data_IF_416211771253
#
_entry.id   IF_416211771253
#
_cell.length_a   1.000
_cell.length_b   1.000
_cell.length_c   1.000
_cell.angle_alpha   90.00
_cell.angle_beta   90.00
_cell.angle_gamma   90.00
#
_symmetry.space_group_name_H-M   'P 1'
#
loop_
_entity.id
_entity.type
_entity.pdbx_description
1 polymer ?
2 non-polymer ?
3 non-polymer ?
4 water ?
#
# COMPACT_ATOMS: atom_id res chain seq x y z
N UNK A 1 -11.62 22.30 3.13
CA UNK A 1 -10.33 22.58 3.75
C UNK A 1 -10.19 21.85 5.08
N UNK A 2 -8.95 21.68 5.49
CA UNK A 2 -8.67 21.06 6.77
C UNK A 2 -7.60 19.99 6.65
N UNK A 3 -7.07 19.60 7.81
CA UNK A 3 -6.07 18.54 7.95
C UNK A 3 -6.40 17.79 9.23
N UNK A 4 -5.92 16.56 9.33
CA UNK A 4 -5.95 15.89 10.64
C UNK A 4 -4.95 16.59 11.55
N UNK A 5 -5.45 17.07 12.67
CA UNK A 5 -4.66 17.85 13.63
C UNK A 5 -4.18 17.03 14.80
N UNK A 6 -4.88 15.97 15.15
CA UNK A 6 -4.51 15.05 16.23
C UNK A 6 -4.77 13.67 15.71
N UNK A 7 -3.78 12.80 15.58
CA UNK A 7 -2.36 13.05 15.90
C UNK A 7 -1.77 14.15 15.01
N UNK A 8 -0.73 14.81 15.52
CA UNK A 8 -0.25 16.03 14.89
C UNK A 8 0.62 15.73 13.69
N UNK A 9 0.33 16.36 12.54
CA UNK A 9 1.19 16.30 11.38
C UNK A 9 2.43 17.19 11.54
N UNK A 10 3.39 16.87 10.71
CA UNK A 10 4.55 17.74 10.42
C UNK A 10 4.37 18.26 9.01
N UNK A 11 5.08 19.32 8.68
CA UNK A 11 4.88 20.02 7.41
C UNK A 11 6.19 20.07 6.63
N UNK A 12 6.09 19.94 5.32
CA UNK A 12 7.30 19.95 4.44
C UNK A 12 7.73 21.38 4.12
N UNK A 13 6.79 22.16 3.57
CA UNK A 13 7.02 23.47 2.91
C UNK A 13 6.21 24.54 3.63
N UNK A 14 4.98 24.25 4.01
CA UNK A 14 4.13 25.23 4.72
C UNK A 14 3.08 24.52 5.56
N UNK A 15 2.80 25.08 6.80
CA UNK A 15 1.55 24.54 7.35
C UNK A 15 0.40 25.15 6.58
N UNK A 16 -0.52 24.33 6.11
CA UNK A 16 -1.68 24.86 5.37
C UNK A 16 -2.78 23.83 5.43
N UNK A 17 -4.01 24.32 5.42
CA UNK A 17 -5.21 23.44 5.36
C UNK A 17 -5.71 23.26 3.93
N UNK A 18 -4.92 23.66 2.96
CA UNK A 18 -5.29 23.65 1.55
C UNK A 18 -5.37 22.26 0.97
N UNK A 19 -6.14 22.16 -0.11
CA UNK A 19 -6.07 21.02 -0.98
C UNK A 19 -4.73 20.99 -1.71
N UNK A 20 -4.44 19.77 -2.16
CA UNK A 20 -3.23 19.48 -2.98
C UNK A 20 -3.47 19.83 -4.45
N UNK A 21 -4.60 19.37 -4.97
CA UNK A 21 -5.07 19.77 -6.31
C UNK A 21 -6.56 20.06 -6.25
N UNK A 22 -7.01 20.84 -7.23
CA UNK A 22 -8.44 21.08 -7.50
C UNK A 22 -8.61 20.83 -9.01
N UNK A 23 -9.39 19.84 -9.36
CA UNK A 23 -9.43 19.31 -10.74
C UNK A 23 -10.87 19.11 -11.17
N UNK A 24 -11.08 18.92 -12.45
CA UNK A 24 -12.40 18.48 -12.97
C UNK A 24 -12.72 17.11 -12.47
N UNK A 25 -14.00 16.74 -12.34
CA UNK A 25 -14.33 15.35 -12.04
C UNK A 25 -13.65 14.44 -13.04
N UNK A 26 -13.08 13.35 -12.53
CA UNK A 26 -12.33 12.40 -13.38
C UNK A 26 -13.23 11.42 -14.10
N UNK A 27 -14.47 11.36 -13.69
CA UNK A 27 -15.47 10.43 -14.26
C UNK A 27 -16.47 11.26 -15.03
N UNK A 28 -16.66 10.92 -16.29
CA UNK A 28 -17.57 11.67 -17.18
C UNK A 28 -19.00 11.43 -16.71
N UNK A 29 -19.76 12.51 -16.49
CA UNK A 29 -21.19 12.41 -16.17
C UNK A 29 -21.80 13.73 -15.83
N UNK A 30 -22.99 13.68 -15.24
CA UNK A 30 -23.85 14.88 -15.11
C UNK A 30 -23.70 15.59 -13.79
N UNK A 31 -22.47 15.78 -13.35
CA UNK A 31 -22.18 16.47 -12.07
C UNK A 31 -22.90 17.82 -11.99
N UNK A 32 -22.80 18.65 -13.04
CA UNK A 32 -23.28 20.05 -12.96
C UNK A 32 -24.80 20.12 -13.10
N UNK A 33 -25.42 19.07 -13.60
CA UNK A 33 -26.90 18.97 -13.75
C UNK A 33 -27.56 18.48 -12.45
N UNK A 34 -26.77 17.94 -11.55
CA UNK A 34 -27.23 17.53 -10.21
C UNK A 34 -27.39 18.77 -9.33
N UNK A 35 -28.16 18.62 -8.25
CA UNK A 35 -28.32 19.72 -7.29
C UNK A 35 -27.88 19.32 -5.89
N UNK A 36 -27.22 20.26 -5.24
CA UNK A 36 -26.87 20.10 -3.83
C UNK A 36 -25.71 19.14 -3.60
N UNK A 37 -25.33 19.06 -2.36
CA UNK A 37 -24.33 18.05 -1.97
C UNK A 37 -24.91 16.66 -2.20
N UNK A 38 -26.22 16.49 -2.01
CA UNK A 38 -26.83 15.16 -2.22
C UNK A 38 -26.60 14.76 -3.67
N UNK A 39 -26.78 15.71 -4.58
CA UNK A 39 -26.59 15.38 -6.01
C UNK A 39 -25.16 15.03 -6.33
N UNK A 40 -24.21 15.73 -5.71
CA UNK A 40 -22.78 15.41 -5.94
C UNK A 40 -22.52 13.98 -5.49
N UNK A 41 -22.99 13.62 -4.30
CA UNK A 41 -22.73 12.26 -3.76
C UNK A 41 -23.44 11.20 -4.61
N UNK A 42 -24.66 11.50 -5.06
CA UNK A 42 -25.42 10.52 -5.86
C UNK A 42 -24.73 10.29 -7.21
N UNK A 43 -24.19 11.35 -7.80
CA UNK A 43 -23.44 11.24 -9.07
C UNK A 43 -22.19 10.40 -8.85
N UNK A 44 -21.48 10.65 -7.77
CA UNK A 44 -20.29 9.86 -7.43
C UNK A 44 -20.68 8.38 -7.31
N UNK A 45 -21.75 8.10 -6.57
CA UNK A 45 -22.19 6.71 -6.36
C UNK A 45 -22.55 6.05 -7.70
N UNK A 46 -23.23 6.79 -8.56
CA UNK A 46 -23.67 6.28 -9.88
C UNK A 46 -22.46 5.94 -10.74
N UNK A 47 -21.43 6.77 -10.73
CA UNK A 47 -20.31 6.64 -11.69
C UNK A 47 -19.22 5.74 -11.13
N UNK A 48 -19.15 5.56 -9.84
CA UNK A 48 -18.01 4.83 -9.23
C UNK A 48 -17.82 3.43 -9.83
N UNK A 49 -18.85 2.55 -9.96
CA UNK A 49 -18.62 1.18 -10.46
C UNK A 49 -18.03 1.12 -11.87
N UNK A 50 -18.56 1.94 -12.79
CA UNK A 50 -18.12 1.89 -14.21
C UNK A 50 -16.70 2.41 -14.26
N UNK A 51 -16.28 3.15 -13.23
CA UNK A 51 -14.91 3.71 -13.20
C UNK A 51 -14.02 2.86 -12.27
N UNK A 52 -14.42 1.66 -11.87
CA UNK A 52 -13.58 0.70 -11.12
C UNK A 52 -13.12 1.30 -9.80
N UNK A 53 -13.95 2.13 -9.20
CA UNK A 53 -13.60 2.76 -7.91
C UNK A 53 -13.60 1.70 -6.83
N UNK A 54 -12.58 1.75 -5.99
CA UNK A 54 -12.46 0.89 -4.80
C UNK A 54 -12.51 1.79 -3.55
N UNK A 55 -11.54 2.68 -3.43
CA UNK A 55 -11.42 3.57 -2.26
C UNK A 55 -10.60 4.79 -2.71
N UNK A 56 -10.54 5.79 -1.86
CA UNK A 56 -9.88 7.04 -2.27
C UNK A 56 -8.37 6.84 -2.39
N UNK A 57 -7.78 6.04 -1.51
CA UNK A 57 -6.33 5.80 -1.61
C UNK A 57 -6.00 5.20 -2.97
N UNK A 58 -6.78 4.25 -3.43
CA UNK A 58 -6.57 3.56 -4.72
C UNK A 58 -6.73 4.54 -5.87
N UNK A 59 -7.67 5.46 -5.72
CA UNK A 59 -7.92 6.50 -6.75
C UNK A 59 -6.72 7.44 -6.87
N UNK A 60 -6.18 7.84 -5.74
CA UNK A 60 -5.15 8.90 -5.73
C UNK A 60 -3.73 8.35 -5.88
N UNK A 61 -3.37 7.28 -5.18
CA UNK A 61 -1.97 6.86 -5.12
C UNK A 61 -1.45 6.54 -6.53
N UNK A 62 -0.33 7.12 -6.87
CA UNK A 62 0.30 6.87 -8.17
C UNK A 62 -0.39 7.55 -9.34
N UNK A 63 -1.40 8.34 -9.09
CA UNK A 63 -2.15 8.97 -10.18
C UNK A 63 -1.73 10.42 -10.26
N UNK A 64 -0.99 10.82 -11.31
CA UNK A 64 -0.36 12.15 -11.23
C UNK A 64 -1.32 13.32 -11.13
N UNK A 65 -2.55 13.18 -11.61
CA UNK A 65 -3.44 14.37 -11.53
C UNK A 65 -3.81 14.67 -10.10
N UNK A 66 -3.57 13.76 -9.16
CA UNK A 66 -3.86 14.02 -7.74
C UNK A 66 -2.68 14.67 -7.04
N UNK A 67 -1.56 14.87 -7.71
CA UNK A 67 -0.48 15.66 -7.14
C UNK A 67 0.35 14.90 -6.13
N UNK A 68 1.19 15.65 -5.43
CA UNK A 68 2.27 15.15 -4.57
C UNK A 68 1.71 14.16 -3.54
N UNK A 69 2.43 13.07 -3.34
CA UNK A 69 2.21 12.16 -2.22
C UNK A 69 2.30 12.97 -0.90
N UNK A 70 1.39 12.69 -0.01
CA UNK A 70 1.37 13.29 1.34
C UNK A 70 0.99 14.77 1.33
N UNK A 71 0.69 15.35 0.17
CA UNK A 71 0.34 16.78 0.17
C UNK A 71 1.44 17.62 0.77
N UNK A 72 1.05 18.52 1.67
CA UNK A 72 1.96 19.46 2.34
C UNK A 72 2.59 18.84 3.57
N UNK A 73 2.14 17.66 3.97
CA UNK A 73 2.59 17.05 5.21
C UNK A 73 3.86 16.26 4.94
N UNK A 74 4.63 16.11 6.00
CA UNK A 74 5.98 15.48 5.94
C UNK A 74 5.96 14.09 6.55
N UNK A 75 6.06 13.03 5.75
CA UNK A 75 6.07 11.69 6.35
C UNK A 75 7.34 11.42 7.16
N UNK A 76 8.39 12.21 6.91
CA UNK A 76 9.65 12.08 7.66
C UNK A 76 9.68 13.05 8.84
N UNK A 77 8.55 13.59 9.23
CA UNK A 77 8.50 14.44 10.42
C UNK A 77 8.63 13.63 11.70
N UNK A 78 8.65 14.35 12.79
CA UNK A 78 8.76 13.76 14.11
C UNK A 78 7.52 12.91 14.38
N UNK A 79 7.64 11.60 14.68
CA UNK A 79 6.43 10.82 14.93
C UNK A 79 5.62 11.35 16.12
N UNK A 80 4.29 11.29 15.95
CA UNK A 80 3.32 11.71 16.94
C UNK A 80 2.76 10.52 17.68
N UNK A 81 2.32 10.73 18.91
CA UNK A 81 1.69 9.64 19.68
C UNK A 81 0.26 9.43 19.21
N UNK A 82 -0.18 8.17 19.05
CA UNK A 82 -1.60 7.96 18.77
C UNK A 82 -2.47 8.52 19.90
N UNK A 83 -3.61 9.17 19.59
CA UNK A 83 -4.61 9.46 20.63
C UNK A 83 -4.97 8.21 21.41
N UNK A 84 -5.39 8.40 22.65
CA UNK A 84 -5.71 7.29 23.58
C UNK A 84 -7.22 7.01 23.59
N UNK A 85 -8.02 7.65 22.77
CA UNK A 85 -9.48 7.54 22.80
C UNK A 85 -10.06 7.05 21.49
N UNK A 86 -9.27 6.40 20.65
CA UNK A 86 -9.88 5.79 19.45
C UNK A 86 -10.44 6.79 18.47
N UNK A 87 -9.85 7.97 18.40
CA UNK A 87 -10.27 9.02 17.49
C UNK A 87 -9.07 9.56 16.72
N UNK A 88 -9.40 10.30 15.65
CA UNK A 88 -8.51 11.30 15.06
C UNK A 88 -9.32 12.58 14.99
N UNK A 89 -8.70 13.71 15.16
CA UNK A 89 -9.42 14.98 15.19
C UNK A 89 -9.00 15.85 14.02
N UNK A 90 -9.98 16.37 13.31
CA UNK A 90 -9.70 17.29 12.19
C UNK A 90 -9.37 18.67 12.74
N UNK A 91 -8.82 19.51 11.88
CA UNK A 91 -8.36 20.85 12.29
C UNK A 91 -9.54 21.81 12.40
N UNK A 92 -10.68 21.46 11.85
CA UNK A 92 -11.87 22.31 11.77
C UNK A 92 -13.03 21.39 11.49
N UNK A 93 -14.19 21.95 11.25
CA UNK A 93 -15.32 21.17 10.76
C UNK A 93 -15.18 20.84 9.30
N UNK A 94 -15.99 19.92 8.85
CA UNK A 94 -15.96 19.49 7.44
C UNK A 94 -17.11 20.15 6.67
N UNK A 95 -16.79 20.93 5.63
CA UNK A 95 -17.80 21.74 4.94
C UNK A 95 -17.92 21.36 3.49
N UNK A 96 -17.31 20.27 3.04
CA UNK A 96 -17.53 19.77 1.67
C UNK A 96 -17.96 18.32 1.74
N UNK A 97 -18.89 17.94 0.87
CA UNK A 97 -19.29 16.54 0.72
C UNK A 97 -18.16 15.73 0.13
N UNK A 98 -18.21 14.42 0.34
CA UNK A 98 -17.36 13.45 -0.37
C UNK A 98 -16.70 12.46 0.56
N UNK A 99 -16.14 11.40 -0.02
CA UNK A 99 -15.60 10.30 0.76
C UNK A 99 -14.23 10.63 1.37
N UNK A 100 -13.98 10.02 2.52
CA UNK A 100 -12.67 10.13 3.14
C UNK A 100 -12.37 8.83 3.87
N UNK A 101 -11.09 8.67 4.21
CA UNK A 101 -10.63 7.44 4.83
C UNK A 101 -9.30 7.68 5.51
N UNK A 102 -9.04 6.82 6.47
CA UNK A 102 -7.77 6.81 7.25
C UNK A 102 -7.18 5.41 7.16
N UNK A 103 -5.91 5.36 6.87
CA UNK A 103 -5.11 4.12 6.84
C UNK A 103 -3.99 4.21 7.85
N UNK A 104 -3.63 3.08 8.41
CA UNK A 104 -2.41 2.93 9.24
C UNK A 104 -1.55 1.93 8.49
N UNK A 105 -0.48 2.38 7.87
CA UNK A 105 0.22 1.59 6.85
C UNK A 105 -0.84 1.05 5.88
N UNK A 106 -0.83 -0.24 5.63
CA UNK A 106 -1.72 -0.88 4.63
C UNK A 106 -3.03 -1.40 5.23
N UNK A 107 -3.40 -0.91 6.40
CA UNK A 107 -4.69 -1.26 7.03
C UNK A 107 -5.60 -0.06 6.95
N UNK A 108 -6.72 -0.19 6.28
CA UNK A 108 -7.74 0.87 6.29
C UNK A 108 -8.50 0.77 7.61
N UNK A 109 -8.43 1.77 8.43
CA UNK A 109 -9.03 1.76 9.76
C UNK A 109 -10.31 2.58 9.85
N UNK A 110 -10.58 3.44 8.90
CA UNK A 110 -11.83 4.22 8.92
C UNK A 110 -12.14 4.61 7.49
N UNK A 111 -13.40 4.57 7.14
CA UNK A 111 -13.86 4.94 5.79
C UNK A 111 -15.29 5.44 5.90
N UNK A 112 -15.62 6.42 5.11
CA UNK A 112 -17.04 6.84 4.99
C UNK A 112 -17.25 7.47 3.62
N UNK A 113 -18.41 7.23 3.05
CA UNK A 113 -18.73 7.77 1.73
C UNK A 113 -18.99 9.27 1.76
N UNK A 114 -19.27 9.82 2.93
CA UNK A 114 -19.53 11.27 3.03
C UNK A 114 -19.12 11.75 4.42
N UNK A 115 -17.86 12.11 4.53
CA UNK A 115 -17.33 12.50 5.83
C UNK A 115 -18.03 13.71 6.42
N UNK A 116 -18.54 14.61 5.59
CA UNK A 116 -19.28 15.79 6.06
C UNK A 116 -20.45 15.38 6.96
N UNK A 117 -21.23 14.40 6.54
CA UNK A 117 -22.41 14.01 7.32
C UNK A 117 -22.01 13.08 8.46
N UNK A 118 -20.93 12.35 8.38
CA UNK A 118 -20.60 11.32 9.39
C UNK A 118 -19.88 11.91 10.59
N UNK A 119 -19.04 12.92 10.39
CA UNK A 119 -18.02 13.32 11.39
C UNK A 119 -18.07 14.78 11.80
N UNK A 120 -18.91 15.54 11.16
CA UNK A 120 -19.10 16.91 11.65
C UNK A 120 -20.54 17.34 11.53
N UNK A 121 -20.78 18.62 11.77
CA UNK A 121 -22.17 19.18 11.69
C UNK A 121 -22.32 20.05 10.43
N UNK A 122 -21.40 20.00 9.47
CA UNK A 122 -21.46 20.74 8.20
C UNK A 122 -20.97 22.17 8.31
N UNK A 123 -20.59 22.59 9.52
CA UNK A 123 -20.03 23.91 9.84
C UNK A 123 -18.53 23.77 10.03
N UNK A 124 -17.78 24.80 9.65
CA UNK A 124 -16.33 24.77 9.90
C UNK A 124 -16.07 25.00 11.39
N UNK A 125 -16.99 25.62 12.11
CA UNK A 125 -16.81 26.02 13.52
C UNK A 125 -16.74 24.80 14.43
N UNK A 126 -17.50 23.77 14.14
CA UNK A 126 -17.54 22.57 15.02
C UNK A 126 -16.46 21.59 14.59
N UNK A 127 -15.55 21.25 15.47
CA UNK A 127 -14.44 20.37 15.09
C UNK A 127 -14.96 18.99 14.71
N UNK A 128 -14.54 18.48 13.56
CA UNK A 128 -14.89 17.12 13.14
C UNK A 128 -13.98 16.11 13.84
N UNK A 129 -14.58 15.03 14.28
CA UNK A 129 -13.88 13.96 14.99
C UNK A 129 -14.17 12.68 14.24
N UNK A 130 -13.09 12.01 13.85
CA UNK A 130 -13.17 10.71 13.16
C UNK A 130 -13.12 9.60 14.21
N UNK A 131 -14.07 8.69 14.14
CA UNK A 131 -14.12 7.55 15.05
C UNK A 131 -14.99 6.48 14.43
N UNK A 132 -14.74 5.22 14.80
CA UNK A 132 -13.64 4.75 15.65
C UNK A 132 -12.34 4.58 14.85
N UNK A 133 -11.22 4.82 15.51
CA UNK A 133 -9.88 4.59 14.92
C UNK A 133 -9.11 3.72 15.89
N UNK A 134 -8.83 2.49 15.47
CA UNK A 134 -8.05 1.55 16.26
C UNK A 134 -6.59 1.68 15.85
N UNK A 135 -5.74 2.21 16.72
CA UNK A 135 -4.32 2.39 16.45
C UNK A 135 -3.47 1.20 16.88
N UNK A 136 -4.08 0.09 17.31
CA UNK A 136 -3.29 -0.99 17.92
C UNK A 136 -2.23 -1.56 16.99
N UNK A 137 -2.46 -1.58 15.69
CA UNK A 137 -1.48 -2.15 14.75
C UNK A 137 -0.18 -1.34 14.74
N UNK A 138 -0.22 -0.12 15.22
CA UNK A 138 0.98 0.76 15.24
C UNK A 138 1.95 0.39 16.37
N UNK A 139 1.56 -0.48 17.29
CA UNK A 139 2.51 -0.96 18.33
C UNK A 139 3.82 -1.52 17.74
N UNK A 140 3.73 -2.34 16.68
CA UNK A 140 4.88 -3.02 16.03
C UNK A 140 5.52 -2.05 15.04
N UNK A 141 6.37 -1.18 15.56
CA UNK A 141 7.24 -0.39 14.67
C UNK A 141 6.70 0.99 14.41
N UNK A 142 5.58 1.38 15.03
CA UNK A 142 4.92 2.62 14.64
C UNK A 142 4.16 2.37 13.37
N UNK A 143 3.76 3.44 12.75
CA UNK A 143 2.97 3.31 11.50
C UNK A 143 2.94 4.67 10.84
N UNK A 144 2.67 4.68 9.58
CA UNK A 144 2.30 5.92 8.89
C UNK A 144 0.78 6.00 8.80
N UNK A 145 0.22 7.03 9.43
CA UNK A 145 -1.20 7.34 9.21
C UNK A 145 -1.33 8.08 7.89
N UNK A 146 -2.26 7.65 7.06
CA UNK A 146 -2.55 8.38 5.82
C UNK A 146 -4.03 8.70 5.78
N UNK A 147 -4.31 9.96 5.53
CA UNK A 147 -5.69 10.48 5.34
C UNK A 147 -5.87 10.85 3.89
N UNK A 148 -7.00 10.48 3.35
CA UNK A 148 -7.40 10.85 1.98
C UNK A 148 -8.82 11.37 2.04
N UNK A 149 -9.06 12.45 1.35
CA UNK A 149 -10.41 13.03 1.28
C UNK A 149 -10.59 13.58 -0.14
N UNK A 150 -11.61 13.09 -0.82
CA UNK A 150 -12.01 13.63 -2.13
C UNK A 150 -13.23 14.49 -1.91
N UNK A 151 -12.98 15.80 -1.82
CA UNK A 151 -14.06 16.76 -1.59
C UNK A 151 -14.67 17.10 -2.94
N UNK A 152 -15.99 17.15 -2.94
CA UNK A 152 -16.82 17.48 -4.11
C UNK A 152 -17.41 18.86 -3.85
N UNK A 153 -17.18 19.82 -4.73
CA UNK A 153 -17.67 21.19 -4.45
C UNK A 153 -18.05 21.82 -5.78
N UNK A 154 -19.00 22.75 -5.71
CA UNK A 154 -19.41 23.56 -6.86
C UNK A 154 -18.82 24.96 -6.72
N UNK A 155 -18.06 25.36 -7.71
CA UNK A 155 -17.44 26.70 -7.80
C UNK A 155 -18.02 27.37 -9.04
N UNK A 156 -18.84 28.38 -8.82
CA UNK A 156 -19.59 29.06 -9.90
C UNK A 156 -20.32 28.08 -10.79
N UNK A 157 -21.04 27.15 -10.17
CA UNK A 157 -21.93 26.20 -10.87
C UNK A 157 -21.18 25.07 -11.49
N UNK A 158 -19.85 25.03 -11.30
CA UNK A 158 -19.01 24.02 -11.94
C UNK A 158 -18.48 23.11 -10.83
N UNK A 159 -18.77 21.83 -10.96
CA UNK A 159 -18.26 20.85 -10.00
C UNK A 159 -16.75 20.70 -10.17
N UNK A 160 -16.07 20.67 -9.04
CA UNK A 160 -14.65 20.29 -8.98
C UNK A 160 -14.48 19.19 -7.95
N UNK A 161 -13.37 18.51 -8.09
CA UNK A 161 -12.82 17.58 -7.09
C UNK A 161 -11.62 18.26 -6.44
N UNK A 162 -11.59 18.29 -5.11
CA UNK A 162 -10.42 18.75 -4.36
C UNK A 162 -9.84 17.55 -3.62
N UNK A 163 -8.54 17.38 -3.73
CA UNK A 163 -7.84 16.27 -3.08
C UNK A 163 -7.14 16.78 -1.86
N UNK A 164 -7.44 16.15 -0.71
CA UNK A 164 -6.74 16.44 0.54
C UNK A 164 -6.04 15.14 0.93
N UNK A 165 -4.76 15.26 1.28
CA UNK A 165 -3.95 14.15 1.71
C UNK A 165 -3.09 14.58 2.87
N UNK A 166 -3.02 13.70 3.88
CA UNK A 166 -2.03 13.88 4.96
C UNK A 166 -1.31 12.55 5.15
N UNK A 167 -0.06 12.65 5.56
CA UNK A 167 0.75 11.53 6.04
C UNK A 167 1.26 11.98 7.41
N UNK A 168 1.00 11.14 8.43
CA UNK A 168 1.35 11.49 9.81
C UNK A 168 2.04 10.29 10.44
N UNK A 169 3.36 10.38 10.67
CA UNK A 169 4.05 9.25 11.27
C UNK A 169 3.63 9.17 12.74
N UNK A 170 3.43 7.93 13.21
CA UNK A 170 3.04 7.68 14.60
C UNK A 170 4.08 6.81 15.27
N UNK A 171 4.21 7.00 16.56
CA UNK A 171 5.10 6.20 17.39
C UNK A 171 4.52 4.81 17.63
N UNK A 172 5.41 3.88 17.92
CA UNK A 172 5.05 2.53 18.39
C UNK A 172 6.06 1.97 19.36
N UNK A 173 5.59 1.05 20.18
CA UNK A 173 6.21 0.63 21.46
C UNK A 173 7.05 -0.65 21.29
N UNK A 174 6.85 -1.41 20.21
CA UNK A 174 7.45 -2.74 19.98
C UNK A 174 8.18 -2.76 18.63
N UNK A 175 8.98 -3.81 18.40
CA UNK A 175 9.77 -3.98 17.17
C UNK A 175 8.83 -4.12 15.98
N UNK A 176 9.24 -3.66 14.78
CA UNK A 176 8.51 -4.02 13.56
C UNK A 176 8.35 -5.54 13.43
N UNK A 177 7.23 -5.94 12.85
CA UNK A 177 6.92 -7.33 12.42
C UNK A 177 6.91 -7.38 10.89
N UNK B 1 6.20 -8.32 6.11
CA UNK B 1 4.79 -8.19 5.72
C UNK B 1 4.63 -7.31 4.50
N UNK B 2 3.50 -7.50 3.83
CA UNK B 2 3.12 -6.66 2.72
C UNK B 2 2.67 -7.48 1.54
N UNK B 3 2.03 -6.78 0.60
CA UNK B 3 1.56 -7.37 -0.66
C UNK B 3 1.75 -6.34 -1.74
N UNK B 4 1.80 -6.78 -2.98
CA UNK B 4 1.75 -5.80 -4.08
C UNK B 4 0.35 -5.18 -4.10
N UNK B 5 0.31 -3.85 -4.00
CA UNK B 5 -0.95 -3.10 -3.89
C UNK B 5 -1.37 -2.49 -5.19
N UNK B 6 -0.43 -2.21 -6.07
CA UNK B 6 -0.68 -1.66 -7.41
C UNK B 6 0.24 -2.41 -8.35
N UNK B 7 -0.28 -3.19 -9.32
CA UNK B 7 -1.69 -3.42 -9.59
C UNK B 7 -2.40 -4.10 -8.40
N UNK B 8 -3.70 -3.89 -8.32
CA UNK B 8 -4.45 -4.30 -7.11
C UNK B 8 -4.75 -5.78 -7.10
N UNK B 9 -4.45 -6.49 -5.98
CA UNK B 9 -4.84 -7.88 -5.85
C UNK B 9 -6.29 -8.02 -5.44
N UNK B 10 -6.77 -9.21 -5.61
CA UNK B 10 -8.05 -9.68 -5.06
C UNK B 10 -7.77 -10.71 -3.99
N UNK B 11 -8.64 -10.84 -3.02
CA UNK B 11 -8.43 -11.76 -1.90
C UNK B 11 -9.38 -12.93 -2.00
N UNK B 12 -8.85 -14.11 -1.77
CA UNK B 12 -9.70 -15.31 -1.84
C UNK B 12 -10.81 -15.18 -0.82
N UNK B 13 -10.44 -14.78 0.38
CA UNK B 13 -11.40 -14.54 1.46
C UNK B 13 -11.08 -13.18 2.07
N UNK B 14 -10.45 -13.14 3.23
CA UNK B 14 -10.14 -11.83 3.84
C UNK B 14 -8.79 -11.28 3.34
N UNK B 15 -8.67 -9.98 3.42
CA UNK B 15 -7.41 -9.31 3.13
C UNK B 15 -6.41 -9.60 4.25
N UNK B 16 -5.17 -9.93 3.89
CA UNK B 16 -4.07 -10.04 4.87
C UNK B 16 -2.77 -9.67 4.20
N UNK B 17 -1.90 -9.04 4.95
CA UNK B 17 -0.53 -8.77 4.47
C UNK B 17 0.43 -9.81 5.01
N UNK B 18 -0.07 -10.91 5.49
CA UNK B 18 0.73 -11.96 6.14
C UNK B 18 1.50 -12.82 5.13
N UNK B 19 2.55 -13.43 5.61
CA UNK B 19 3.18 -14.55 4.93
C UNK B 19 2.21 -15.72 4.80
N UNK B 20 2.50 -16.56 3.83
CA UNK B 20 1.74 -17.79 3.57
C UNK B 20 2.18 -18.88 4.54
N UNK B 21 3.47 -19.07 4.68
CA UNK B 21 4.07 -19.97 5.69
C UNK B 21 5.28 -19.27 6.31
N UNK B 22 5.58 -19.74 7.50
CA UNK B 22 6.77 -19.35 8.26
C UNK B 22 7.39 -20.65 8.71
N UNK B 23 8.56 -20.97 8.18
CA UNK B 23 9.19 -22.30 8.30
C UNK B 23 10.66 -22.15 8.72
N UNK B 24 11.28 -23.26 9.15
CA UNK B 24 12.73 -23.27 9.35
C UNK B 24 13.42 -23.18 8.01
N UNK B 25 14.66 -22.67 7.96
CA UNK B 25 15.42 -22.67 6.72
C UNK B 25 15.44 -24.07 6.08
N UNK B 26 15.19 -24.19 4.78
CA UNK B 26 15.14 -25.51 4.11
C UNK B 26 16.54 -25.96 3.68
N UNK B 27 17.54 -25.07 3.78
CA UNK B 27 18.96 -25.35 3.40
C UNK B 27 19.80 -25.45 4.65
N UNK B 28 20.71 -26.43 4.69
CA UNK B 28 21.53 -26.72 5.89
C UNK B 28 22.63 -25.68 5.89
N UNK B 29 22.60 -24.91 6.99
CA UNK B 29 23.47 -23.75 7.31
C UNK B 29 23.57 -23.36 8.79
N UNK B 30 24.57 -22.50 9.04
CA UNK B 30 24.70 -21.59 10.19
C UNK B 30 23.94 -20.31 9.90
N UNK B 31 22.63 -20.41 10.01
CA UNK B 31 21.66 -19.28 10.01
C UNK B 31 21.71 -18.51 11.34
N UNK B 32 21.57 -19.20 12.45
CA UNK B 32 21.40 -18.52 13.76
C UNK B 32 22.76 -17.95 14.21
N UNK B 33 23.88 -18.56 13.77
CA UNK B 33 25.28 -18.25 14.16
C UNK B 33 25.56 -16.83 13.72
N UNK B 34 25.10 -16.62 12.50
CA UNK B 34 25.36 -15.43 11.67
C UNK B 34 24.85 -14.16 12.29
N UNK B 35 25.24 -13.05 11.64
CA UNK B 35 25.05 -11.69 12.19
C UNK B 35 24.29 -10.78 11.23
N UNK B 36 23.14 -10.34 11.70
CA UNK B 36 22.41 -9.27 11.05
C UNK B 36 21.71 -9.74 9.77
N UNK B 37 21.01 -8.82 9.15
CA UNK B 37 20.41 -9.11 7.83
C UNK B 37 21.53 -9.44 6.84
N UNK B 38 22.66 -8.72 6.91
CA UNK B 38 23.75 -8.91 5.94
C UNK B 38 24.21 -10.36 6.06
N UNK B 39 24.28 -10.90 7.27
CA UNK B 39 24.68 -12.30 7.52
C UNK B 39 23.67 -13.28 6.96
N UNK B 40 22.36 -13.06 7.20
CA UNK B 40 21.28 -13.92 6.64
C UNK B 40 21.42 -13.94 5.12
N UNK B 41 21.63 -12.79 4.47
CA UNK B 41 21.75 -12.73 3.00
C UNK B 41 23.00 -13.48 2.56
N UNK B 42 24.18 -13.07 2.98
CA UNK B 42 25.43 -13.73 2.55
C UNK B 42 25.33 -15.25 2.67
N UNK B 43 24.68 -15.77 3.70
CA UNK B 43 24.51 -17.23 3.86
C UNK B 43 23.58 -17.76 2.78
N UNK B 44 22.35 -17.26 2.78
CA UNK B 44 21.49 -17.59 1.62
C UNK B 44 22.33 -17.65 0.32
N UNK B 45 22.96 -16.53 -0.18
CA UNK B 45 23.83 -16.44 -1.42
C UNK B 45 24.93 -17.54 -1.52
N UNK B 46 25.66 -17.78 -0.44
CA UNK B 46 26.64 -18.88 -0.31
C UNK B 46 25.98 -20.24 -0.61
N UNK B 47 24.79 -20.51 -0.06
CA UNK B 47 24.20 -21.87 -0.05
C UNK B 47 23.41 -22.06 -1.34
N UNK B 48 23.06 -20.98 -2.06
CA UNK B 48 22.12 -21.03 -3.22
C UNK B 48 22.65 -22.00 -4.28
N UNK B 49 23.89 -21.89 -4.80
CA UNK B 49 24.42 -22.93 -5.70
C UNK B 49 24.27 -24.35 -5.10
N UNK B 50 24.70 -24.56 -3.86
CA UNK B 50 24.80 -25.91 -3.24
C UNK B 50 23.46 -26.62 -3.29
N UNK B 51 22.38 -25.85 -3.32
CA UNK B 51 20.98 -26.34 -3.22
C UNK B 51 20.26 -26.21 -4.56
N UNK B 52 20.99 -25.95 -5.65
CA UNK B 52 20.43 -25.92 -7.01
C UNK B 52 19.41 -24.81 -7.11
N UNK B 53 19.61 -23.76 -6.35
CA UNK B 53 18.67 -22.62 -6.35
C UNK B 53 18.80 -21.90 -7.67
N UNK B 54 17.65 -21.51 -8.23
CA UNK B 54 17.62 -20.68 -9.44
C UNK B 54 16.96 -19.36 -9.09
N UNK B 55 15.74 -19.39 -8.59
CA UNK B 55 14.97 -18.19 -8.26
C UNK B 55 13.86 -18.61 -7.28
N UNK B 56 13.21 -17.62 -6.71
CA UNK B 56 12.25 -17.89 -5.63
C UNK B 56 11.05 -18.64 -6.20
N UNK B 57 10.61 -18.30 -7.39
CA UNK B 57 9.47 -19.01 -7.98
C UNK B 57 9.77 -20.51 -8.05
N UNK B 58 10.96 -20.88 -8.53
CA UNK B 58 11.31 -22.32 -8.67
C UNK B 58 11.48 -23.00 -7.30
N UNK B 59 11.87 -22.21 -6.30
CA UNK B 59 11.95 -22.75 -4.91
C UNK B 59 10.56 -23.10 -4.39
N UNK B 60 9.58 -22.22 -4.65
CA UNK B 60 8.27 -22.36 -4.01
C UNK B 60 7.27 -23.20 -4.83
N UNK B 61 7.21 -22.99 -6.15
CA UNK B 61 6.14 -23.57 -6.95
C UNK B 61 6.09 -25.11 -6.82
N UNK B 62 4.91 -25.60 -6.52
CA UNK B 62 4.68 -27.05 -6.49
C UNK B 62 5.18 -27.72 -5.25
N UNK B 63 5.71 -26.96 -4.31
CA UNK B 63 6.21 -27.58 -3.06
C UNK B 63 5.30 -27.18 -1.93
N UNK B 64 4.46 -28.09 -1.37
CA UNK B 64 3.47 -27.70 -0.36
C UNK B 64 4.06 -27.25 0.98
N UNK B 65 5.35 -27.44 1.15
CA UNK B 65 6.07 -26.82 2.31
C UNK B 65 5.90 -25.31 2.27
N UNK B 66 5.79 -24.75 1.09
CA UNK B 66 5.63 -23.30 0.92
C UNK B 66 4.17 -22.91 0.93
N UNK B 67 3.25 -23.86 1.18
CA UNK B 67 1.85 -23.51 1.38
C UNK B 67 1.13 -23.19 0.10
N UNK B 68 -0.04 -22.64 0.26
CA UNK B 68 -1.01 -22.52 -0.83
C UNK B 68 -0.43 -21.70 -2.00
N UNK B 69 -0.65 -22.20 -3.21
CA UNK B 69 -0.37 -21.43 -4.44
C UNK B 69 -1.12 -20.11 -4.33
N UNK B 70 -0.45 -19.04 -4.73
CA UNK B 70 -1.00 -17.68 -4.75
C UNK B 70 -1.26 -17.12 -3.36
N UNK B 71 -0.93 -17.86 -2.31
CA UNK B 71 -1.19 -17.31 -0.97
C UNK B 71 -2.65 -17.00 -0.77
N UNK B 72 -2.89 -15.83 -0.20
CA UNK B 72 -4.25 -15.38 0.16
C UNK B 72 -4.89 -14.61 -0.98
N UNK B 73 -4.15 -14.39 -2.07
CA UNK B 73 -4.64 -13.63 -3.21
C UNK B 73 -5.34 -14.56 -4.20
N UNK B 74 -6.28 -14.01 -4.94
CA UNK B 74 -7.16 -14.80 -5.80
C UNK B 74 -6.74 -14.60 -7.26
N UNK B 75 -6.16 -15.62 -7.91
CA UNK B 75 -5.80 -15.46 -9.31
C UNK B 75 -7.02 -15.33 -10.23
N UNK B 76 -8.17 -15.77 -9.74
CA UNK B 76 -9.42 -15.67 -10.52
C UNK B 76 -10.21 -14.40 -10.13
N UNK B 77 -9.58 -13.48 -9.42
CA UNK B 77 -10.23 -12.23 -9.06
C UNK B 77 -10.35 -11.27 -10.21
N UNK B 78 -10.81 -10.07 -9.91
CA UNK B 78 -11.02 -9.07 -10.93
C UNK B 78 -9.72 -8.60 -11.54
N UNK B 79 -9.50 -8.74 -12.85
CA UNK B 79 -8.24 -8.31 -13.43
C UNK B 79 -8.02 -6.81 -13.22
N UNK B 80 -6.76 -6.46 -12.90
CA UNK B 80 -6.34 -5.09 -12.64
C UNK B 80 -5.62 -4.58 -13.88
N UNK B 81 -5.71 -3.28 -14.08
CA UNK B 81 -4.92 -2.65 -15.16
C UNK B 81 -3.44 -2.66 -14.82
N UNK B 82 -2.56 -2.97 -15.79
CA UNK B 82 -1.14 -2.75 -15.55
C UNK B 82 -0.94 -1.27 -15.25
N UNK B 83 -0.10 -0.92 -14.26
CA UNK B 83 0.32 0.46 -14.09
C UNK B 83 0.97 0.97 -15.37
N UNK B 84 0.81 2.25 -15.62
CA UNK B 84 1.31 2.95 -16.83
C UNK B 84 2.71 3.52 -16.59
N UNK B 85 3.21 3.45 -15.37
CA UNK B 85 4.47 4.12 -14.97
C UNK B 85 5.64 3.20 -14.81
N UNK B 86 5.54 1.96 -15.26
CA UNK B 86 6.72 1.08 -15.22
C UNK B 86 7.08 0.61 -13.84
N UNK B 87 6.12 0.57 -12.91
CA UNK B 87 6.39 0.18 -11.52
C UNK B 87 5.34 -0.82 -11.08
N UNK B 88 5.63 -1.49 -9.98
CA UNK B 88 4.63 -2.10 -9.10
C UNK B 88 4.83 -1.48 -7.74
N UNK B 89 3.76 -1.22 -7.03
CA UNK B 89 3.84 -0.55 -5.73
C UNK B 89 3.50 -1.54 -4.65
N UNK B 90 4.39 -1.66 -3.67
CA UNK B 90 4.12 -2.51 -2.49
C UNK B 90 3.12 -1.81 -1.57
N UNK B 91 2.53 -2.58 -0.66
CA UNK B 91 1.48 -2.02 0.20
C UNK B 91 2.07 -1.17 1.33
N UNK B 92 3.36 -1.32 1.57
CA UNK B 92 4.07 -0.67 2.71
C UNK B 92 5.56 -0.73 2.35
N UNK B 93 6.38 -0.29 3.26
CA UNK B 93 7.83 -0.49 3.10
C UNK B 93 8.21 -1.93 3.37
N UNK B 94 9.45 -2.25 3.02
CA UNK B 94 9.98 -3.60 3.20
C UNK B 94 10.93 -3.62 4.41
N UNK B 95 10.62 -4.46 5.38
CA UNK B 95 11.38 -4.48 6.67
C UNK B 95 12.00 -5.81 6.92
N UNK B 96 12.04 -6.73 5.96
CA UNK B 96 12.78 -8.00 6.11
C UNK B 96 13.70 -8.15 4.92
N UNK B 97 14.89 -8.65 5.18
CA UNK B 97 15.86 -9.01 4.14
C UNK B 97 15.38 -10.23 3.36
N UNK B 98 15.86 -10.33 2.13
CA UNK B 98 15.70 -11.54 1.31
C UNK B 98 15.25 -11.23 -0.10
N UNK B 99 15.36 -12.26 -0.97
CA UNK B 99 15.11 -12.08 -2.38
C UNK B 99 13.63 -12.02 -2.73
N UNK B 100 13.34 -11.22 -3.75
CA UNK B 100 11.99 -11.18 -4.29
C UNK B 100 12.04 -11.01 -5.80
N UNK B 101 10.91 -11.26 -6.42
CA UNK B 101 10.83 -11.22 -7.89
C UNK B 101 9.38 -11.08 -8.30
N UNK B 102 9.22 -10.59 -9.52
CA UNK B 102 7.90 -10.43 -10.17
C UNK B 102 7.98 -11.09 -11.53
N UNK B 103 6.95 -11.88 -11.83
CA UNK B 103 6.76 -12.55 -13.11
C UNK B 103 5.47 -12.08 -13.75
N UNK B 104 5.45 -12.05 -15.07
CA UNK B 104 4.23 -11.87 -15.85
C UNK B 104 4.13 -13.14 -16.66
N UNK B 105 3.15 -13.97 -16.34
CA UNK B 105 3.18 -15.37 -16.82
C UNK B 105 4.60 -15.94 -16.61
N UNK B 106 5.20 -16.51 -17.65
CA UNK B 106 6.50 -17.20 -17.54
C UNK B 106 7.67 -16.29 -17.88
N UNK B 107 7.48 -14.99 -17.81
CA UNK B 107 8.56 -14.02 -18.00
C UNK B 107 8.86 -13.37 -16.67
N UNK B 108 10.10 -13.49 -16.22
CA UNK B 108 10.53 -12.80 -15.00
C UNK B 108 10.86 -11.36 -15.38
N UNK B 109 10.17 -10.41 -14.80
CA UNK B 109 10.31 -8.99 -15.18
C UNK B 109 11.07 -8.20 -14.14
N UNK B 110 11.25 -8.71 -12.95
CA UNK B 110 12.02 -7.99 -11.91
C UNK B 110 12.52 -9.02 -10.94
N UNK B 111 13.73 -8.82 -10.49
CA UNK B 111 14.37 -9.73 -9.54
C UNK B 111 15.41 -8.96 -8.76
N UNK B 112 15.51 -9.24 -7.48
CA UNK B 112 16.58 -8.67 -6.66
C UNK B 112 16.92 -9.65 -5.55
N UNK B 113 18.19 -9.75 -5.20
CA UNK B 113 18.62 -10.65 -4.12
C UNK B 113 18.23 -10.10 -2.76
N UNK B 114 17.91 -8.82 -2.63
CA UNK B 114 17.54 -8.26 -1.33
C UNK B 114 16.61 -7.09 -1.57
N UNK B 115 15.33 -7.38 -1.61
CA UNK B 115 14.38 -6.33 -1.98
C UNK B 115 14.34 -5.22 -0.93
N UNK B 116 14.65 -5.52 0.32
CA UNK B 116 14.67 -4.49 1.37
C UNK B 116 15.62 -3.34 1.01
N UNK B 117 16.82 -3.66 0.54
CA UNK B 117 17.81 -2.61 0.20
C UNK B 117 17.51 -2.00 -1.17
N UNK B 118 16.92 -2.72 -2.09
CA UNK B 118 16.76 -2.22 -3.47
C UNK B 118 15.56 -1.29 -3.61
N UNK B 119 14.48 -1.53 -2.85
CA UNK B 119 13.17 -0.91 -3.22
C UNK B 119 12.50 -0.17 -2.11
N UNK B 120 13.10 -0.12 -0.95
CA UNK B 120 12.57 0.72 0.14
C UNK B 120 13.68 1.30 0.96
N UNK B 121 13.33 1.93 2.08
CA UNK B 121 14.36 2.54 2.93
C UNK B 121 14.49 1.77 4.25
N UNK B 122 13.99 0.55 4.33
CA UNK B 122 14.09 -0.34 5.50
C UNK B 122 13.03 -0.12 6.56
N UNK B 123 12.15 0.87 6.32
CA UNK B 123 11.04 1.20 7.25
C UNK B 123 9.73 0.77 6.62
N UNK B 124 8.73 0.39 7.43
CA UNK B 124 7.40 0.04 6.91
C UNK B 124 6.72 1.31 6.41
N UNK B 125 7.08 2.47 6.95
CA UNK B 125 6.37 3.73 6.66
C UNK B 125 6.56 4.18 5.22
N UNK B 126 7.74 4.00 4.67
CA UNK B 126 8.03 4.47 3.31
C UNK B 126 7.59 3.41 2.31
N UNK B 127 6.68 3.73 1.42
CA UNK B 127 6.19 2.72 0.46
C UNK B 127 7.35 2.24 -0.41
N UNK B 128 7.48 0.92 -0.55
CA UNK B 128 8.45 0.32 -1.46
C UNK B 128 7.88 0.27 -2.87
N UNK B 129 8.72 0.66 -3.82
CA UNK B 129 8.32 0.75 -5.24
C UNK B 129 9.26 -0.15 -6.03
N UNK B 130 8.68 -1.15 -6.67
CA UNK B 130 9.44 -2.07 -7.53
C UNK B 130 9.52 -1.45 -8.91
N UNK B 131 10.75 -1.29 -9.39
CA UNK B 131 11.00 -0.68 -10.70
C UNK B 131 12.36 -1.12 -11.15
N UNK B 132 12.61 -1.19 -12.47
CA UNK B 132 11.61 -1.01 -13.51
C UNK B 132 10.81 -2.30 -13.70
N UNK B 133 9.56 -2.13 -14.08
CA UNK B 133 8.67 -3.25 -14.46
C UNK B 133 8.11 -2.94 -15.83
N UNK B 134 8.44 -3.80 -16.78
CA UNK B 134 7.93 -3.71 -18.16
C UNK B 134 6.72 -4.65 -18.26
N UNK B 135 5.54 -4.09 -18.43
CA UNK B 135 4.29 -4.87 -18.55
C UNK B 135 3.93 -5.18 -19.99
N UNK B 136 4.77 -4.78 -20.94
CA UNK B 136 4.37 -4.86 -22.37
C UNK B 136 4.13 -6.30 -22.82
N UNK B 137 4.72 -7.32 -22.20
CA UNK B 137 4.49 -8.75 -22.57
C UNK B 137 3.11 -9.23 -22.13
N UNK B 138 2.38 -8.44 -21.35
CA UNK B 138 0.97 -8.73 -21.00
C UNK B 138 0.01 -8.31 -22.12
N UNK B 139 0.51 -7.73 -23.18
CA UNK B 139 -0.39 -7.21 -24.22
C UNK B 139 -1.30 -8.32 -24.71
N UNK B 140 -0.73 -9.48 -25.03
CA UNK B 140 -1.43 -10.65 -25.62
C UNK B 140 -2.09 -11.48 -24.51
N UNK B 141 -3.38 -11.26 -24.32
CA UNK B 141 -4.20 -12.07 -23.42
C UNK B 141 -4.08 -11.64 -21.98
N UNK B 142 -3.44 -10.52 -21.72
CA UNK B 142 -3.18 -10.10 -20.34
C UNK B 142 -2.21 -11.06 -19.76
N UNK B 143 -2.33 -11.25 -18.47
CA UNK B 143 -1.30 -12.08 -17.89
C UNK B 143 -1.62 -12.22 -16.43
N UNK B 144 -0.98 -13.19 -15.87
CA UNK B 144 -0.97 -13.32 -14.43
C UNK B 144 0.32 -12.74 -13.89
N UNK B 145 0.23 -11.73 -13.04
CA UNK B 145 1.42 -11.26 -12.32
C UNK B 145 1.59 -12.17 -11.12
N UNK B 146 2.81 -12.60 -10.89
CA UNK B 146 3.14 -13.37 -9.67
C UNK B 146 4.30 -12.69 -8.97
N UNK B 147 4.12 -12.50 -7.68
CA UNK B 147 5.14 -11.97 -6.78
C UNK B 147 5.57 -13.09 -5.83
N UNK B 148 6.85 -13.20 -5.62
CA UNK B 148 7.45 -14.14 -4.67
C UNK B 148 8.47 -13.39 -3.85
N UNK B 149 8.43 -13.61 -2.54
CA UNK B 149 9.40 -12.98 -1.63
C UNK B 149 9.73 -14.01 -0.55
N UNK B 150 11.00 -14.31 -0.41
CA UNK B 150 11.48 -15.16 0.69
C UNK B 150 12.15 -14.27 1.70
N UNK B 151 11.44 -13.96 2.76
CA UNK B 151 11.95 -13.10 3.82
C UNK B 151 12.74 -13.94 4.81
N UNK B 152 13.86 -13.40 5.26
CA UNK B 152 14.73 -14.04 6.24
C UNK B 152 14.59 -13.26 7.53
N UNK B 153 14.16 -13.92 8.60
CA UNK B 153 13.74 -13.24 9.85
C UNK B 153 14.31 -13.99 11.05
N UNK B 154 14.57 -13.28 12.14
CA UNK B 154 14.94 -13.86 13.47
C UNK B 154 13.78 -13.65 14.43
N UNK B 155 13.31 -14.76 15.05
CA UNK B 155 12.21 -14.76 16.05
C UNK B 155 12.73 -15.38 17.33
N UNK B 156 12.81 -14.56 18.37
CA UNK B 156 13.41 -14.92 19.67
C UNK B 156 14.62 -15.81 19.38
N UNK B 157 15.53 -15.31 18.51
CA UNK B 157 16.88 -15.84 18.23
C UNK B 157 16.98 -16.91 17.14
N UNK B 158 15.85 -17.42 16.66
CA UNK B 158 15.78 -18.56 15.74
C UNK B 158 15.47 -18.02 14.34
N UNK B 159 16.24 -18.46 13.36
CA UNK B 159 16.03 -18.02 11.95
C UNK B 159 14.78 -18.71 11.41
N UNK B 160 13.95 -17.95 10.73
CA UNK B 160 12.81 -18.52 9.95
C UNK B 160 12.90 -17.95 8.53
N UNK B 161 12.28 -18.69 7.63
CA UNK B 161 11.92 -18.24 6.29
C UNK B 161 10.43 -17.92 6.28
N UNK B 162 10.08 -16.75 5.79
CA UNK B 162 8.67 -16.39 5.59
C UNK B 162 8.46 -16.31 4.08
N UNK B 163 7.48 -17.02 3.59
CA UNK B 163 7.17 -17.07 2.17
C UNK B 163 5.99 -16.17 1.92
N UNK B 164 6.17 -15.17 1.05
CA UNK B 164 5.09 -14.30 0.59
C UNK B 164 4.86 -14.58 -0.88
N UNK B 165 3.59 -14.68 -1.24
CA UNK B 165 3.19 -14.95 -2.62
C UNK B 165 1.95 -14.17 -2.94
N UNK B 166 1.95 -13.52 -4.09
CA UNK B 166 0.75 -12.93 -4.65
C UNK B 166 0.59 -13.39 -6.07
N UNK B 167 -0.65 -13.49 -6.50
CA UNK B 167 -1.04 -13.69 -7.89
C UNK B 167 -2.06 -12.61 -8.19
N UNK B 168 -1.78 -11.80 -9.19
CA UNK B 168 -2.64 -10.66 -9.54
C UNK B 168 -2.94 -10.72 -11.02
N UNK B 169 -4.19 -11.02 -11.39
CA UNK B 169 -4.55 -11.05 -12.82
C UNK B 169 -4.54 -9.64 -13.39
N UNK B 170 -3.97 -9.49 -14.56
CA UNK B 170 -3.92 -8.19 -15.24
C UNK B 170 -4.69 -8.26 -16.54
N UNK B 171 -5.22 -7.12 -16.94
CA UNK B 171 -5.86 -6.97 -18.25
C UNK B 171 -4.75 -6.90 -19.33
N UNK B 172 -5.06 -7.25 -20.56
CA UNK B 172 -4.15 -7.05 -21.71
C UNK B 172 -4.75 -6.09 -22.71
N UNK B 173 -4.25 -6.09 -23.95
CA UNK B 173 -4.75 -5.17 -24.99
C UNK B 173 -4.87 -5.89 -26.33
N UNK B 174 -4.57 -7.19 -26.42
CA UNK B 174 -4.74 -7.96 -27.68
C UNK B 174 -5.06 -9.42 -27.37
N UNK B 175 -5.48 -10.17 -28.39
CA UNK B 175 -5.83 -11.60 -28.27
C UNK B 175 -4.64 -12.37 -27.71
N UNK B 176 -4.90 -13.46 -26.95
CA UNK B 176 -3.83 -14.38 -26.56
C UNK B 176 -3.05 -14.88 -27.78
N UNK B 177 -1.75 -15.13 -27.59
CA UNK B 177 -0.87 -15.76 -28.62
C UNK B 177 -0.31 -17.10 -28.11
#
# INVERSE_FOLDING_TARGET
HGYIAKPAPSWKASKTNNWVVEIEPQWKGGWDESKGDEGLLATFKELAPKNNFKDVRSLMDGNPVFGEECGFTDPKGKPSEPPSDGTATFSRGIVHAGPCEIWLDDKMVLQNDDCQSAYGDGTQQTIAVFKPVDYSSCAAGGCMLRFYWLALQRLKGKTVWQAYKNCIPLTGWSHPQFEK
HGYIAKPAPSWKASKTNNWVVEIEPQWKGGWDESKGDEGLLATFKELAPKNNFKDVRSLMDGNPVFGEECGFTDPKGKPSEPPSDGTATFSRGIVHAGPCEIWLDDKMVLQNDDCQSAYGDGTQQTIAVFKPVDYSSCAAGGCMLRFYWLALQRLKGKTVWQAYKNCIPLTGWSHPQFEK
#
